data_IF_579761425718
#
_entry.id   IF_579761425718
#
_cell.length_a   1.000
_cell.length_b   1.000
_cell.length_c   1.000
_cell.angle_alpha   90.00
_cell.angle_beta   90.00
_cell.angle_gamma   90.00
#
_symmetry.space_group_name_H-M   'P 1'
#
loop_
_entity.id
_entity.type
_entity.pdbx_description
1 polymer ?
#
# COMPACT_ATOMS: atom_id res chain seq x y z
N UNK A 1 6.38 -9.85 -10.51
CA UNK A 1 5.33 -10.35 -10.15
C UNK A 1 4.93 -11.89 -9.70
N UNK A 2 3.97 -12.01 -8.98
CA UNK A 2 3.77 -13.65 -8.59
C UNK A 2 1.73 -13.15 -8.53
N UNK A 3 1.20 -14.15 -9.50
CA UNK A 3 -0.26 -14.82 -9.29
C UNK A 3 -0.80 -15.93 -8.85
N UNK A 4 -1.93 -15.61 -8.87
CA UNK A 4 -2.73 -16.81 -7.62
C UNK A 4 -4.07 -16.85 -8.17
N UNK A 5 -4.83 -17.86 -8.68
CA UNK A 5 -5.96 -17.92 -8.91
C UNK A 5 -6.74 -18.69 -7.57
N UNK A 6 -8.00 -18.39 -8.00
CA UNK A 6 -8.71 -18.91 -6.79
C UNK A 6 -8.47 -18.61 -5.32
N UNK A 7 -7.61 -17.68 -5.15
CA UNK A 7 -6.73 -17.12 -3.49
C UNK A 7 -7.76 -16.65 -2.56
N UNK A 8 -7.85 -17.76 -1.76
CA UNK A 8 -8.51 -17.15 -0.14
C UNK A 8 -8.29 -16.34 0.55
N UNK A 9 -8.74 -15.55 0.75
CA UNK A 9 -8.05 -14.19 0.58
C UNK A 9 -8.23 -13.31 2.92
N UNK A 10 -8.99 -14.85 3.18
CA UNK A 10 -8.34 -14.71 4.77
C UNK A 10 -6.87 -14.31 5.47
N UNK A 11 -6.02 -14.62 4.53
CA UNK A 11 -4.62 -14.83 5.05
C UNK A 11 -4.48 -13.34 4.96
N UNK A 12 -4.77 -12.28 4.08
CA UNK A 12 -4.85 -11.26 3.19
C UNK A 12 -5.51 -10.34 4.55
N UNK A 13 -6.36 -10.32 5.10
CA UNK A 13 -6.55 -9.32 6.37
C UNK A 13 -6.49 -9.86 7.90
N UNK A 14 -6.47 -8.71 8.49
CA UNK A 14 -6.37 -8.56 9.75
C UNK A 14 -7.29 -9.23 10.47
N UNK A 15 -8.46 -9.08 9.55
CA UNK A 15 -9.65 -9.96 10.61
C UNK A 15 -9.74 -11.30 10.19
N UNK A 16 -9.35 -11.79 9.68
CA UNK A 16 -8.87 -13.46 9.11
C UNK A 16 -10.08 -14.00 8.86
N UNK A 17 -10.64 -13.01 8.08
CA UNK A 17 -12.13 -13.56 7.49
C UNK A 17 -11.89 -13.59 5.94
N UNK A 18 -13.25 -14.09 5.01
CA UNK A 18 -12.72 -13.79 3.97
C UNK A 18 -13.33 -15.01 2.78
N UNK A 19 -13.71 -14.88 1.85
CA UNK A 19 -14.18 -16.27 0.79
C UNK A 19 -12.41 -15.99 -0.11
N UNK A 20 -12.75 -16.38 -1.49
CA UNK A 20 -12.04 -16.81 -2.55
C UNK A 20 -12.36 -15.26 -3.22
N UNK A 21 -11.10 -14.70 -3.87
CA UNK A 21 -10.95 -14.37 -4.82
C UNK A 21 -10.78 -15.00 -5.87
N UNK A 22 -10.84 -14.59 -7.69
CA UNK A 22 -10.78 -14.74 -8.40
C UNK A 22 -9.15 -14.70 -8.96
N UNK A 23 -8.51 -13.78 -8.66
CA UNK A 23 -7.14 -13.42 -8.67
C UNK A 23 -6.33 -13.17 -7.87
N UNK A 24 -5.28 -13.24 -7.67
CA UNK A 24 -4.55 -12.29 -6.33
C UNK A 24 -3.36 -11.93 -7.52
N UNK A 25 -2.73 -10.94 -7.28
CA UNK A 25 -1.39 -10.47 -7.83
C UNK A 25 -0.06 -10.12 -6.85
N UNK A 26 0.80 -10.69 -6.61
CA UNK A 26 1.37 -9.71 -5.16
C UNK A 26 2.19 -9.08 -6.06
N UNK A 27 2.58 -7.55 -6.25
CA UNK A 27 3.70 -7.00 -7.10
C UNK A 27 5.11 -7.28 -6.27
N UNK A 28 6.59 -7.40 -6.84
CA UNK A 28 7.69 -7.21 -6.65
C UNK A 28 8.17 -6.21 -7.02
N UNK A 29 8.34 -5.49 -7.81
CA UNK A 29 8.19 -4.03 -8.23
C UNK A 29 7.51 -2.73 -8.57
N UNK A 30 7.68 -1.86 -9.39
CA UNK A 30 6.67 -0.54 -9.22
C UNK A 30 6.24 -0.75 -10.96
N UNK A 31 6.93 -1.49 -11.58
CA UNK A 31 6.64 -2.05 -13.22
C UNK A 31 5.76 -2.65 -13.17
N UNK A 32 6.02 -3.88 -12.43
CA UNK A 32 4.43 -4.81 -12.35
C UNK A 32 3.16 -4.54 -12.72
N UNK A 33 3.36 -2.92 -12.23
CA UNK A 33 1.69 -2.62 -11.80
C UNK A 33 1.26 -2.46 -13.62
N UNK A 34 2.28 -1.90 -14.75
CA UNK A 34 2.04 -1.39 -16.24
C UNK A 34 1.80 -2.94 -16.49
N UNK A 35 2.12 -4.16 -16.28
CA UNK A 35 1.85 -5.37 -16.46
C UNK A 35 0.00 -5.79 -16.27
N UNK A 36 0.13 -5.56 -15.10
CA UNK A 36 -1.13 -5.83 -14.27
C UNK A 36 -2.35 -5.11 -15.16
N UNK A 37 -2.37 -3.90 -15.56
CA UNK A 37 -2.67 -3.19 -16.58
C UNK A 37 -3.34 -3.11 -18.01
N UNK A 38 -1.91 -3.65 -18.57
CA UNK A 38 -2.40 -4.47 -19.57
C UNK A 38 -3.12 -5.53 -20.14
N UNK A 39 -2.94 -6.54 -18.78
CA UNK A 39 -4.15 -7.42 -19.37
C UNK A 39 -4.93 -7.80 -18.95
N UNK A 40 -6.20 -7.44 -20.03
CA UNK A 40 -7.47 -7.73 -19.58
C UNK A 40 -8.02 -8.49 -19.35
N UNK A 41 -7.45 -9.63 -18.87
CA UNK A 41 -8.20 -10.35 -17.82
C UNK A 41 -8.06 -10.07 -16.74
N UNK A 42 -7.15 -8.98 -15.74
CA UNK A 42 -7.44 -8.82 -15.06
C UNK A 42 -8.25 -7.27 -14.97
N UNK A 43 -9.98 -7.60 -14.56
CA UNK A 43 -10.64 -7.01 -13.91
C UNK A 43 -11.75 -6.60 -12.98
N UNK A 44 -11.91 -5.61 -12.39
CA UNK A 44 -11.98 -4.68 -11.08
C UNK A 44 -11.32 -4.97 -9.99
N UNK A 45 -10.27 -4.65 -10.64
CA UNK A 45 -9.07 -4.18 -9.92
C UNK A 45 -9.25 -3.46 -8.55
N UNK A 46 -8.65 -4.47 -7.39
CA UNK A 46 -8.73 -3.75 -5.91
C UNK A 46 -7.52 -3.52 -5.36
N UNK A 47 -6.29 -2.69 -5.04
CA UNK A 47 -5.17 -2.28 -4.35
C UNK A 47 -5.26 -2.99 -2.65
N UNK A 48 -4.49 -3.37 -2.52
CA UNK A 48 -4.27 -3.87 -0.94
C UNK A 48 -2.60 -3.92 -0.47
N UNK A 49 -3.04 -3.11 0.72
CA UNK A 49 -1.81 -3.33 1.37
C UNK A 49 -1.60 -4.06 2.47
N UNK A 50 -1.40 -3.97 3.68
CA UNK A 50 -1.36 -4.91 4.96
C UNK A 50 -2.68 -5.48 5.08
N UNK A 51 -3.99 -4.98 4.55
CA UNK A 51 -5.48 -5.84 4.68
C UNK A 51 -5.65 -5.76 6.39
N UNK A 52 -5.17 -4.10 6.74
CA UNK A 52 -5.89 -3.71 8.12
C UNK A 52 -6.84 -3.00 7.85
N UNK A 53 -7.34 -2.39 7.19
CA UNK A 53 -8.55 -1.65 6.63
C UNK A 53 -9.44 -2.48 5.88
N UNK A 54 -9.51 -3.60 5.87
CA UNK A 54 -10.48 -4.05 4.59
C UNK A 54 -11.44 -5.55 5.12
N UNK A 55 -12.45 -5.69 5.16
CA UNK A 55 -13.69 -6.85 5.31
C UNK A 55 -13.49 -7.27 4.17
N UNK A 56 -13.27 -8.82 3.98
CA UNK A 56 -13.57 -9.58 2.71
C UNK A 56 -15.28 -10.27 2.99
N UNK A 57 -15.78 -10.43 2.05
CA UNK A 57 -17.13 -11.22 2.20
C UNK A 57 -16.37 -12.43 2.45
N UNK A 58 -17.31 -13.45 2.52
CA UNK A 58 -17.22 -15.47 2.80
C UNK A 58 -17.36 -15.81 1.34
N UNK A 59 -18.37 -14.74 0.49
CA UNK A 59 -18.55 -15.40 -1.04
C UNK A 59 -17.35 -15.59 -1.67
N UNK A 60 -17.57 -16.03 -2.71
CA UNK A 60 -16.74 -16.14 -3.84
C UNK A 60 -16.45 -14.26 -4.83
N UNK A 61 -15.21 -13.80 -4.87
CA UNK A 61 -15.28 -12.55 -5.30
C UNK A 61 -14.70 -12.31 -6.96
N UNK A 62 -15.30 -11.83 -7.66
CA UNK A 62 -15.31 -11.99 -9.38
C UNK A 62 -14.17 -10.61 -9.21
N UNK A 63 -13.27 -10.44 -8.92
CA UNK A 63 -12.35 -9.39 -8.73
C UNK A 63 -10.69 -10.04 -8.75
N UNK A 64 -9.52 -8.98 -9.12
CA UNK A 64 -8.15 -9.30 -9.31
C UNK A 64 -8.19 -8.22 -7.53
N UNK A 65 -7.66 -9.07 -6.87
CA UNK A 65 -7.19 -7.92 -5.78
C UNK A 65 -5.44 -7.82 -6.26
N UNK A 66 -4.67 -6.81 -6.44
CA UNK A 66 -3.11 -6.36 -6.29
C UNK A 66 -2.74 -5.98 -4.70
N UNK A 67 -1.58 -6.81 -4.64
CA UNK A 67 -0.73 -6.76 -3.25
C UNK A 67 0.40 -6.27 -3.81
N UNK A 68 0.42 -4.70 -2.73
CA UNK A 68 1.70 -3.97 -2.79
C UNK A 68 2.34 -4.15 -1.75
N UNK A 69 2.37 -5.31 -0.79
CA UNK A 69 3.02 -5.49 0.12
C UNK A 69 4.55 -5.48 0.03
N UNK A 70 5.32 -6.32 -0.96
CA UNK A 70 6.73 -6.17 -1.26
C UNK A 70 7.52 -4.94 -1.84
N UNK A 71 6.68 -4.18 -2.27
CA UNK A 71 7.12 -2.56 -2.81
C UNK A 71 7.15 -1.57 -1.13
N UNK A 72 8.29 -2.31 -0.20
CA UNK A 72 8.48 -1.85 1.02
C UNK A 72 9.77 -0.86 1.36
N UNK A 73 10.45 -0.92 0.22
CA UNK A 73 12.33 -0.06 0.52
C UNK A 73 11.51 1.31 1.15
N UNK A 74 12.42 1.98 1.95
CA UNK A 74 12.45 3.16 2.79
C UNK A 74 14.01 3.86 2.37
N UNK A 75 14.20 5.19 1.82
CA UNK A 75 15.32 5.84 1.57
C UNK A 75 15.41 6.68 2.16
N UNK A 76 16.59 7.05 2.28
CA UNK A 76 16.77 9.03 2.75
C UNK A 76 17.26 9.58 1.83
N UNK A 77 16.78 10.79 1.42
CA UNK A 77 17.01 11.62 0.24
C UNK A 77 17.61 12.60 0.85
N UNK A 78 18.01 12.55 2.21
CA UNK A 78 18.94 14.19 2.78
C UNK A 78 17.62 14.62 2.66
N UNK A 79 17.95 16.04 3.38
CA UNK A 79 17.48 17.66 3.96
C UNK A 79 16.09 17.29 4.59
N UNK A 80 15.98 15.73 5.30
CA UNK A 80 14.70 15.70 5.96
C UNK A 80 13.63 14.93 5.30
N UNK A 81 14.27 14.70 3.94
CA UNK A 81 13.55 14.19 3.13
C UNK A 81 13.56 12.08 3.24
N UNK A 82 12.70 11.71 3.04
CA UNK A 82 12.24 10.11 2.87
C UNK A 82 11.06 9.80 1.77
N UNK A 83 11.97 8.80 1.03
CA UNK A 83 11.17 8.29 -0.17
C UNK A 83 10.66 6.76 0.50
N UNK A 84 9.70 6.63 0.48
CA UNK A 84 8.71 5.42 0.90
C UNK A 84 8.40 4.69 0.11
N UNK A 85 7.97 3.14 -0.64
CA UNK A 85 6.90 2.92 -1.06
C UNK A 85 5.88 2.23 -0.83
N UNK A 86 4.95 2.47 -1.19
CA UNK A 86 3.52 2.25 -0.59
C UNK A 86 3.57 0.55 0.11
N UNK A 87 4.27 -0.41 0.02
CA UNK A 87 4.00 -1.26 0.63
C UNK A 87 4.75 -1.46 2.09
N UNK A 88 5.48 -0.53 2.47
CA UNK A 88 6.20 -0.56 3.54
C UNK A 88 5.05 -0.02 4.93
N UNK A 89 5.71 -0.87 6.15
CA UNK A 89 4.96 -0.78 7.51
C UNK A 89 5.24 0.86 7.99
N UNK A 90 4.24 1.22 8.31
CA UNK A 90 3.95 2.66 9.22
C UNK A 90 5.02 2.71 10.41
N UNK A 91 4.83 1.20 10.97
CA UNK A 91 5.88 0.80 12.02
C UNK A 91 7.36 1.10 11.55
N UNK A 92 7.77 -0.01 10.42
CA UNK A 92 8.77 0.49 9.55
C UNK A 92 9.47 1.35 9.13
N UNK A 93 8.62 3.14 9.35
CA UNK A 93 8.85 4.36 8.60
C UNK A 93 9.15 4.71 10.07
N UNK A 94 8.34 4.93 11.28
CA UNK A 94 8.88 5.49 12.17
C UNK A 94 10.22 4.67 12.94
N UNK A 95 10.19 3.50 13.32
CA UNK A 95 11.65 3.35 13.49
C UNK A 95 12.99 3.59 12.86
N UNK A 96 12.56 3.26 11.36
CA UNK A 96 13.38 4.36 10.36
C UNK A 96 13.54 5.81 10.77
N UNK A 97 13.29 6.90 11.08
CA UNK A 97 12.91 8.13 11.48
C UNK A 97 13.62 8.34 12.73
N UNK A 98 12.96 7.13 13.50
CA UNK A 98 13.93 7.09 15.11
C UNK A 98 15.46 7.24 15.07
N UNK A 99 16.04 6.01 14.29
CA UNK A 99 16.97 6.02 13.94
C UNK A 99 17.98 7.02 13.24
N UNK A 100 17.29 7.63 12.46
CA UNK A 100 18.10 8.75 11.65
C UNK A 100 17.78 10.10 12.66
N UNK A 101 17.48 10.20 13.90
CA UNK A 101 17.00 10.86 14.58
C UNK A 101 15.83 12.13 13.80
N UNK A 102 14.92 11.70 12.93
CA UNK A 102 14.03 12.45 12.47
C UNK A 102 12.46 12.25 13.28
N UNK A 103 11.92 13.42 13.26
CA UNK A 103 10.52 13.99 14.12
C UNK A 103 9.46 14.22 13.06
N UNK A 104 8.63 13.92 13.67
CA UNK A 104 6.86 14.62 13.07
C UNK A 104 5.61 13.75 12.77
N UNK A 105 6.70 12.39 12.90
CA UNK A 105 5.34 11.19 13.36
C UNK A 105 5.18 10.48 14.03
N UNK A 106 5.77 11.38 15.31
CA UNK A 106 5.69 10.48 16.51
C UNK A 106 4.19 9.71 16.89
N UNK A 107 2.91 10.54 16.27
CA UNK A 107 1.45 10.35 16.74
C UNK A 107 1.24 9.23 16.18
N UNK A 108 1.89 9.20 14.96
CA UNK A 108 1.26 8.15 14.21
C UNK A 108 1.61 6.55 14.28
N UNK A 109 2.61 6.49 15.30
CA UNK A 109 3.22 5.16 15.65
C UNK A 109 1.97 4.46 16.55
N UNK A 110 2.22 3.19 16.16
CA UNK A 110 0.69 1.88 16.60
C UNK A 110 -0.37 2.10 15.62
N UNK A 111 -0.29 2.46 14.43
CA UNK A 111 -1.44 3.11 13.61
C UNK A 111 -0.70 1.28 12.99
N UNK A 112 -1.64 0.38 12.63
CA UNK A 112 -1.44 -1.19 11.78
C UNK A 112 -1.72 -0.39 10.89
N UNK A 113 -0.64 -0.99 9.74
CA UNK A 113 -1.05 -0.43 8.16
C UNK A 113 0.22 -0.72 6.78
N UNK A 114 0.21 -0.26 6.02
CA UNK A 114 1.08 -0.12 4.63
C UNK A 114 1.19 1.37 5.20
N UNK A 115 2.19 2.56 4.12
CA UNK A 115 2.05 3.56 3.97
C UNK A 115 1.40 3.89 2.78
N UNK A 116 0.89 3.15 1.84
CA UNK A 116 -0.24 3.65 0.52
C UNK A 116 -1.55 3.53 1.15
N UNK A 117 -2.02 2.57 2.21
CA UNK A 117 -3.08 2.60 2.77
C UNK A 117 -3.22 3.71 3.53
N UNK A 118 -2.40 4.57 4.27
CA UNK A 118 -2.49 5.46 5.76
C UNK A 118 -2.62 6.35 4.31
N UNK A 119 -1.73 6.57 3.30
CA UNK A 119 -2.04 7.72 2.22
C UNK A 119 -3.84 7.74 1.78
N UNK A 120 -3.56 6.72 1.10
CA UNK A 120 -5.44 6.70 0.69
C UNK A 120 -6.44 6.96 1.26
N UNK A 121 -6.15 6.73 2.97
CA UNK A 121 -6.99 6.94 3.74
C UNK A 121 -7.08 8.32 4.55
N UNK A 122 -6.26 9.63 3.80
CA UNK A 122 -5.55 10.38 4.72
C UNK A 122 -5.10 9.97 6.35
N UNK A 123 -4.91 8.76 6.82
CA UNK A 123 -4.93 8.38 8.23
C UNK A 123 -4.36 9.36 9.16
N UNK A 124 -4.59 8.77 10.17
CA UNK A 124 -4.07 10.00 11.27
C UNK A 124 -4.12 9.66 12.61
N UNK A 125 -3.56 10.28 13.98
CA UNK A 125 -3.84 9.92 15.14
C UNK A 125 -3.49 11.28 15.62
N UNK A 126 -4.19 11.30 17.04
CA UNK A 126 -3.93 12.55 17.90
C UNK A 126 -3.38 13.47 17.23
N UNK A 127 -4.75 14.31 16.09
CA UNK A 127 -4.35 15.59 15.69
C UNK A 127 -3.48 15.52 14.42
N UNK A 128 -2.64 14.76 13.97
CA UNK A 128 -2.02 14.86 13.17
C UNK A 128 -2.00 13.77 11.80
N UNK A 129 -1.99 13.89 10.68
CA UNK A 129 -2.79 13.42 9.56
C UNK A 129 -1.32 13.20 8.62
N UNK A 130 -1.43 11.45 7.73
CA UNK A 130 0.08 12.09 7.02
C UNK A 130 -0.36 12.50 5.99
N UNK A 131 -0.93 12.89 5.02
CA UNK A 131 -0.55 14.13 4.37
C UNK A 131 0.12 15.85 5.11
N UNK A 132 -0.71 15.84 6.78
CA UNK A 132 0.92 16.92 7.15
C UNK A 132 1.98 16.85 6.49
N UNK A 133 2.48 15.82 6.65
CA UNK A 133 4.13 15.25 6.57
C UNK A 133 4.18 14.74 4.72
N UNK A 134 3.77 14.80 3.94
CA UNK A 134 3.71 14.44 2.39
C UNK A 134 4.30 15.69 1.72
N UNK A 135 5.33 15.58 1.19
CA UNK A 135 5.30 16.66 -0.01
C UNK A 135 5.18 16.36 -1.41
N UNK A 136 5.62 14.97 -1.85
CA UNK A 136 4.81 14.57 -3.20
C UNK A 136 4.36 12.96 -2.78
N UNK A 137 3.63 12.69 -3.54
CA UNK A 137 3.42 11.13 -4.53
C UNK A 137 3.66 11.22 -5.55
N UNK A 138 4.29 9.68 -5.61
CA UNK A 138 4.29 8.85 -7.18
C UNK A 138 3.05 8.34 -7.41
N UNK A 139 2.02 8.17 -7.96
CA UNK A 139 0.95 7.56 -8.43
C UNK A 139 0.89 7.47 -9.73
N UNK A 140 0.41 6.16 -10.15
CA UNK A 140 0.26 5.51 -11.49
C UNK A 140 -1.18 5.97 -12.17
N UNK A 141 -1.03 6.67 -13.39
CA UNK A 141 -2.05 7.73 -13.78
C UNK A 141 -2.95 6.73 -14.66
N UNK A 142 -4.25 7.74 -15.30
CA UNK A 142 -5.26 6.98 -15.98
C UNK A 142 -4.44 6.56 -17.41
N UNK A 143 -3.37 7.14 -17.14
CA UNK A 143 -3.03 7.26 -19.02
C UNK A 143 -1.77 5.69 -18.78
N UNK A 144 -1.92 5.28 -17.71
CA UNK A 144 -0.73 4.10 -17.23
C UNK A 144 1.14 4.99 -17.06
N UNK A 145 1.03 6.13 -16.70
CA UNK A 145 2.34 6.52 -16.67
C UNK A 145 2.33 6.67 -14.85
N UNK A 146 3.55 6.53 -14.63
CA UNK A 146 3.87 6.83 -13.33
C UNK A 146 4.59 8.30 -13.60
N UNK A 147 3.97 9.24 -12.67
CA UNK A 147 4.33 10.67 -12.43
C UNK A 147 4.01 11.28 -10.77
N UNK A 148 4.88 12.02 -10.47
CA UNK A 148 4.76 12.76 -8.90
C UNK A 148 3.45 13.49 -8.96
N UNK A 149 2.46 13.58 -8.19
CA UNK A 149 2.18 14.68 -7.43
C UNK A 149 2.74 15.49 -6.63
N UNK A 150 2.79 16.65 -6.47
CA UNK A 150 3.25 17.55 -5.21
C UNK A 150 2.16 18.02 -4.80
N UNK A 151 1.88 18.56 -3.45
CA UNK A 151 1.41 18.67 -2.06
C UNK A 151 0.97 20.25 -2.62
#
# INVERSE_FOLDING_TARGET
MKVFENQEMKNYSNMRVGGKAKKLIILENKEDIIEVFNDKENTNIFFLGNGTNVLFTDDYMDRTFVCTKKLNKIENLGNNLVKVETGANLKDLTDFMRDKNYSGIESLFGIPGSIGGLVYMNGGAFGTEIFDKIVSVEVFDENHQIREIKK
#
